data_IF_495358010529
#
_entry.id   IF_495358010529
#
_cell.length_a   1.000
_cell.length_b   1.000
_cell.length_c   1.000
_cell.angle_alpha   90.00
_cell.angle_beta   90.00
_cell.angle_gamma   90.00
#
_symmetry.space_group_name_H-M   'P 1'
#
loop_
_entity.id
_entity.type
_entity.pdbx_description
1 polymer ?
#
# COMPACT_ATOMS: atom_id res chain seq x y z
N UNK A 1 27.98 8.88 -8.82
CA UNK A 1 27.80 7.84 -7.38
C UNK A 1 26.16 6.92 -7.62
N UNK A 2 26.60 5.97 -7.57
CA UNK A 2 25.58 4.95 -8.41
C UNK A 2 24.39 4.82 -7.00
N UNK A 3 23.44 5.42 -6.71
CA UNK A 3 22.73 4.90 -5.94
C UNK A 3 21.50 3.62 -5.62
N UNK A 4 22.07 3.08 -5.00
CA UNK A 4 21.42 1.03 -5.21
C UNK A 4 20.67 0.73 -3.65
N UNK A 5 19.16 -0.19 -4.11
CA UNK A 5 18.53 -0.73 -2.70
C UNK A 5 19.29 -1.65 -2.29
N UNK A 6 18.81 -1.95 -1.02
CA UNK A 6 19.74 -2.55 -0.07
C UNK A 6 19.89 -3.99 -0.71
N UNK A 7 20.99 -4.58 -0.61
CA UNK A 7 21.80 -5.53 -1.25
C UNK A 7 22.26 -5.77 -2.44
N UNK A 8 22.88 -4.30 -3.07
CA UNK A 8 23.06 -3.67 -4.24
C UNK A 8 22.41 -3.26 -5.61
N UNK A 9 20.59 -4.09 -5.34
CA UNK A 9 19.70 -4.56 -6.32
C UNK A 9 19.70 -2.47 -7.15
N UNK A 10 19.78 -2.79 -8.23
CA UNK A 10 19.68 -1.60 -9.38
C UNK A 10 18.27 -0.72 -9.80
N UNK A 11 17.16 -2.23 -9.10
CA UNK A 11 15.93 -1.60 -9.28
C UNK A 11 15.13 -3.15 -7.90
N UNK A 12 13.80 -2.11 -7.86
CA UNK A 12 12.73 -2.67 -6.80
C UNK A 12 11.27 -2.66 -7.83
N UNK A 13 10.72 -3.46 -6.80
CA UNK A 13 9.17 -3.87 -6.88
C UNK A 13 8.22 -3.70 -5.67
N UNK A 14 7.26 -2.78 -5.39
CA UNK A 14 6.70 -2.60 -4.22
C UNK A 14 5.08 -2.60 -4.35
N UNK A 15 4.56 -3.32 -3.54
CA UNK A 15 3.08 -3.10 -3.35
C UNK A 15 2.07 -2.67 -2.36
N UNK A 16 1.28 -2.34 -2.69
CA UNK A 16 0.21 -1.78 -1.55
C UNK A 16 -0.99 -2.09 -1.87
N UNK A 17 -1.55 -1.91 -0.92
CA UNK A 17 -2.83 -2.86 -0.65
C UNK A 17 -3.73 -2.70 -0.19
N UNK A 18 -5.10 -2.24 -0.17
CA UNK A 18 -5.95 -1.18 0.86
C UNK A 18 -6.99 -2.43 1.44
N UNK A 19 -7.97 -1.56 2.30
CA UNK A 19 -8.89 -2.12 2.83
C UNK A 19 -8.78 -3.36 4.07
N UNK A 20 -7.66 -4.46 3.83
CA UNK A 20 -7.84 -5.55 4.70
C UNK A 20 -8.85 -6.46 4.78
N UNK A 21 -9.26 -6.71 3.47
CA UNK A 21 -10.84 -7.68 3.23
C UNK A 21 -9.63 -9.31 3.40
N UNK A 22 -10.40 -10.59 3.59
CA UNK A 22 -10.17 -11.71 3.24
C UNK A 22 -9.91 -12.43 2.46
N UNK A 23 -9.72 -11.42 1.21
CA UNK A 23 -8.68 -12.01 0.29
C UNK A 23 -7.31 -11.98 0.61
N UNK A 24 -6.89 -10.82 0.96
CA UNK A 24 -5.59 -10.50 1.76
C UNK A 24 -4.35 -11.71 1.94
N UNK A 25 -5.39 -12.82 2.28
CA UNK A 25 -4.59 -13.95 2.77
C UNK A 25 -4.38 -14.71 1.59
N UNK A 26 -4.87 -14.75 0.20
CA UNK A 26 -4.46 -15.03 -0.53
C UNK A 26 -3.47 -14.61 -1.69
N UNK A 27 -3.41 -13.28 -1.58
CA UNK A 27 -2.98 -12.59 -1.90
C UNK A 27 -1.39 -12.39 -1.51
N UNK A 28 -1.36 -12.76 -0.10
CA UNK A 28 -0.22 -12.76 0.35
C UNK A 28 0.53 -14.22 0.84
N UNK A 29 -0.39 -14.91 0.26
CA UNK A 29 0.58 -16.70 -0.16
C UNK A 29 0.95 -16.41 -1.19
N UNK A 30 0.94 -15.77 -2.48
CA UNK A 30 1.27 -15.60 -3.63
C UNK A 30 2.47 -14.26 -3.21
N UNK A 31 2.40 -13.89 -2.43
CA UNK A 31 3.39 -12.95 -2.35
C UNK A 31 4.30 -13.78 -1.67
N UNK A 32 4.38 -14.41 -0.25
CA UNK A 32 5.53 -15.07 0.11
C UNK A 32 5.97 -15.98 -0.35
N UNK A 33 5.31 -16.92 -1.93
CA UNK A 33 5.98 -17.93 -2.38
C UNK A 33 7.16 -17.42 -3.68
N UNK A 34 6.60 -15.80 -3.83
CA UNK A 34 7.10 -14.92 -5.17
C UNK A 34 8.50 -14.79 -4.31
N UNK A 35 8.71 -14.31 -2.78
CA UNK A 35 9.65 -13.39 -2.18
C UNK A 35 9.39 -12.09 -2.09
N UNK A 36 7.96 -11.89 -2.36
CA UNK A 36 7.86 -9.81 -2.36
C UNK A 36 7.07 -9.89 -1.19
N UNK A 37 7.35 -8.59 -0.69
CA UNK A 37 6.90 -7.55 -0.15
C UNK A 37 5.55 -6.73 0.08
N UNK A 38 5.10 -6.54 0.66
CA UNK A 38 4.33 -5.71 0.23
C UNK A 38 3.80 -5.01 1.59
N UNK A 39 2.66 -3.48 1.17
CA UNK A 39 2.17 -2.73 2.40
C UNK A 39 1.24 -2.82 2.28
N UNK A 40 -0.01 -3.18 3.23
CA UNK A 40 -1.55 -3.69 3.52
C UNK A 40 -1.79 -2.42 4.61
N UNK A 41 -2.58 -1.77 3.98
CA UNK A 41 -3.31 -0.59 4.59
C UNK A 41 -4.66 -0.82 4.96
N UNK A 42 -4.62 -0.89 6.13
CA UNK A 42 -5.59 -1.38 7.01
C UNK A 42 -6.67 -0.50 7.63
N UNK A 43 -8.21 -1.13 7.52
CA UNK A 43 -8.80 -0.04 8.46
C UNK A 43 -9.24 -0.84 9.60
N UNK A 44 -8.51 0.36 10.73
CA UNK A 44 -9.15 -0.95 11.83
C UNK A 44 -10.31 -0.80 12.35
N UNK A 45 -10.97 0.13 12.09
CA UNK A 45 -12.54 -0.28 12.64
C UNK A 45 -13.11 -1.24 11.75
N UNK A 46 -12.98 -2.15 10.77
CA UNK A 46 -13.36 -2.89 9.92
C UNK A 46 -13.03 -4.31 10.21
N UNK A 47 -11.87 -4.17 10.96
CA UNK A 47 -11.54 -5.53 11.46
C UNK A 47 -12.58 -6.31 12.11
N UNK A 48 -12.57 -7.55 12.03
CA UNK A 48 -13.28 -8.66 12.90
C UNK A 48 -14.80 -8.18 11.93
N UNK A 49 -15.06 -7.35 11.59
CA UNK A 49 -16.46 -7.29 10.81
C UNK A 49 -16.31 -8.54 9.52
N UNK A 50 -17.84 -8.94 8.96
CA UNK A 50 -18.16 -9.76 7.77
C UNK A 50 -17.16 -9.67 6.53
N UNK A 51 -16.19 -10.15 5.69
CA UNK A 51 -15.41 -9.64 4.62
C UNK A 51 -14.12 -9.11 4.79
N UNK A 52 -13.65 -9.03 6.51
CA UNK A 52 -12.17 -8.93 6.98
C UNK A 52 -11.53 -9.45 7.12
N UNK A 53 -10.24 -9.27 7.73
CA UNK A 53 -9.49 -10.13 8.54
C UNK A 53 -9.59 -9.96 9.81
N UNK A 54 -9.19 -10.55 10.50
CA UNK A 54 -9.58 -10.84 12.14
C UNK A 54 -8.47 -10.16 12.54
N UNK A 55 -8.52 -9.31 14.14
CA UNK A 55 -7.34 -8.93 14.73
C UNK A 55 -6.50 -9.43 15.30
N UNK A 56 -6.73 -11.03 15.24
CA UNK A 56 -6.43 -11.81 16.00
C UNK A 56 -5.12 -11.92 15.11
N UNK A 57 -5.32 -12.01 13.79
CA UNK A 57 -4.20 -12.54 12.78
C UNK A 57 -3.49 -11.94 12.38
N UNK A 58 -3.68 -10.75 12.08
CA UNK A 58 -2.27 -9.54 12.00
C UNK A 58 -1.21 -9.89 12.27
N UNK A 59 -0.59 -10.30 13.61
CA UNK A 59 0.45 -10.83 13.26
C UNK A 59 1.27 -11.54 13.07
N UNK A 60 0.50 -12.59 12.92
CA UNK A 60 0.67 -13.69 11.58
C UNK A 60 0.63 -13.58 10.36
N UNK A 61 -0.59 -12.98 10.04
CA UNK A 61 -0.82 -13.10 8.48
C UNK A 61 -0.02 -12.01 7.99
N UNK A 62 0.35 -10.82 8.21
CA UNK A 62 1.31 -9.65 7.74
C UNK A 62 2.43 -9.88 8.48
N UNK A 63 3.17 -11.12 9.20
CA UNK A 63 4.64 -10.70 9.50
C UNK A 63 5.73 -10.20 8.81
N UNK A 64 5.22 -10.74 7.42
CA UNK A 64 6.77 -10.52 6.75
C UNK A 64 6.51 -8.99 5.66
N UNK A 65 5.12 -8.49 5.93
CA UNK A 65 4.72 -7.54 5.33
C UNK A 65 4.44 -6.41 5.54
N UNK A 66 4.57 -5.08 5.30
CA UNK A 66 4.16 -3.94 6.52
C UNK A 66 2.83 -3.57 6.42
N UNK A 67 2.14 -3.16 7.68
CA UNK A 67 1.09 -3.08 7.75
C UNK A 67 1.36 -0.98 8.21
N UNK A 68 0.05 -0.42 7.13
CA UNK A 68 0.19 0.81 7.14
C UNK A 68 -1.54 1.47 7.56
N UNK A 69 -1.80 2.62 7.96
CA UNK A 69 -2.90 3.27 8.09
C UNK A 69 -3.51 3.58 6.63
N UNK A 70 -4.74 3.14 7.03
CA UNK A 70 -6.06 3.45 5.94
C UNK A 70 -7.85 4.74 6.46
N UNK A 71 -7.48 4.98 7.87
CA UNK A 71 -8.28 5.56 8.67
C UNK A 71 -9.26 4.47 9.20
N UNK A 72 -9.85 4.53 10.51
CA UNK A 72 -10.40 3.56 11.20
C UNK A 72 -11.59 3.16 10.12
N UNK A 73 -12.55 3.83 9.62
CA UNK A 73 -14.10 3.47 9.45
C UNK A 73 -13.68 3.96 7.43
N UNK A 74 -13.27 4.30 6.60
CA UNK A 74 -12.89 4.54 5.41
C UNK A 74 -14.23 5.44 5.17
N UNK A 75 -13.44 6.91 5.71
CA UNK A 75 -14.72 8.02 5.20
C UNK A 75 -14.16 8.75 4.30
N UNK A 76 -14.75 9.31 3.17
CA UNK A 76 -14.02 10.42 2.40
C UNK A 76 -13.15 11.62 3.64
N UNK A 77 -12.51 11.68 3.18
CA UNK A 77 -11.69 12.76 3.82
C UNK A 77 -12.34 14.33 3.60
N UNK A 78 -12.89 14.68 2.53
CA UNK A 78 -13.84 15.86 2.11
C UNK A 78 -14.76 16.23 2.73
N UNK A 79 -15.41 14.98 3.45
CA UNK A 79 -16.63 15.07 4.18
C UNK A 79 -16.16 14.89 5.71
N UNK A 80 -15.34 15.27 6.31
CA UNK A 80 -14.58 15.42 7.49
C UNK A 80 -14.22 17.08 7.59
N UNK A 81 -14.63 17.28 9.00
CA UNK A 81 -13.68 18.48 9.37
C UNK A 81 -12.47 18.08 9.78
N UNK A 82 -11.31 19.61 9.87
CA UNK A 82 -9.84 18.52 9.79
C UNK A 82 -9.46 17.95 11.19
N UNK A 83 -10.44 18.05 12.72
CA UNK A 83 -9.88 17.48 13.98
C UNK A 83 -11.05 15.82 13.54
N UNK A 84 -11.96 15.72 12.98
CA UNK A 84 -12.40 14.36 12.56
C UNK A 84 -11.34 13.55 11.31
N UNK A 85 -10.52 14.50 10.42
CA UNK A 85 -9.79 13.48 9.80
C UNK A 85 -8.53 13.52 10.68
N UNK A 86 -7.94 14.18 11.28
CA UNK A 86 -7.08 13.74 12.39
C UNK A 86 -6.75 12.63 13.35
N UNK A 87 -8.46 12.44 13.91
CA UNK A 87 -8.83 11.57 14.48
C UNK A 87 -9.01 10.25 13.93
N UNK A 88 -9.54 10.17 12.84
CA UNK A 88 -9.73 9.30 12.24
C UNK A 88 -8.39 8.55 11.67
N UNK A 89 -7.02 9.40 11.60
CA UNK A 89 -6.10 9.05 10.89
C UNK A 89 -5.41 8.35 12.20
N UNK A 90 -5.49 9.00 13.00
CA UNK A 90 -4.79 8.78 14.37
C UNK A 90 -4.68 7.89 15.20
N UNK A 91 -6.27 7.45 15.12
CA UNK A 91 -6.32 6.23 16.16
C UNK A 91 -7.03 4.82 15.35
N UNK A 92 -6.67 5.54 13.88
CA UNK A 92 -6.41 4.06 13.27
C UNK A 92 -4.90 3.38 13.47
N UNK A 93 -3.90 4.51 13.27
CA UNK A 93 -2.60 4.20 13.57
C UNK A 93 -2.38 3.59 14.82
N UNK A 94 -2.40 3.94 16.25
CA UNK A 94 -2.70 3.91 17.28
C UNK A 94 -3.26 2.46 17.80
N UNK A 95 -4.44 2.15 16.69
CA UNK A 95 -5.11 0.54 16.79
C UNK A 95 -4.10 -0.44 16.75
N UNK A 96 -4.02 0.12 15.30
CA UNK A 96 -2.82 -1.04 14.49
C UNK A 96 -1.49 -1.49 15.00
N UNK A 97 -0.57 -0.30 15.88
CA UNK A 97 0.67 -0.48 16.21
C UNK A 97 -0.05 -1.28 17.85
N UNK A 98 -1.15 -0.94 18.61
CA UNK A 98 -1.16 -2.22 19.91
C UNK A 98 -1.36 -3.62 18.95
N UNK A 99 -2.20 -3.88 18.28
CA UNK A 99 -2.76 -5.30 17.46
C UNK A 99 -1.22 -5.87 17.11
N UNK A 100 -0.40 -5.12 16.70
CA UNK A 100 0.77 -5.30 15.85
C UNK A 100 2.14 -5.36 16.74
N UNK A 101 2.22 -4.48 17.19
CA UNK A 101 3.37 -4.64 18.39
C UNK A 101 4.90 -3.50 17.76
N UNK A 102 4.21 -3.01 16.60
CA UNK A 102 5.03 -1.94 15.42
C UNK A 102 5.32 -0.86 15.45
N UNK A 103 5.62 0.04 14.74
CA UNK A 103 5.40 1.18 14.19
C UNK A 103 4.53 1.37 13.00
N UNK A 104 3.58 2.03 13.31
CA UNK A 104 3.18 2.08 11.55
C UNK A 104 3.19 3.38 10.92
N UNK A 105 4.31 3.51 10.08
CA UNK A 105 4.55 4.84 9.23
C UNK A 105 4.01 5.46 8.39
N UNK A 106 3.28 4.77 7.32
CA UNK A 106 2.83 4.52 6.26
C UNK A 106 1.42 4.82 6.04
N UNK A 107 0.46 5.66 5.22
CA UNK A 107 -0.83 5.72 4.67
C UNK A 107 -1.08 5.68 3.26
N UNK A 108 -2.33 5.43 2.97
CA UNK A 108 -3.16 5.69 2.07
C UNK A 108 -4.24 6.43 1.88
N UNK A 109 -4.42 7.39 1.33
CA UNK A 109 -5.72 8.42 1.16
C UNK A 109 -7.01 7.18 0.85
N UNK A 110 -8.06 7.48 1.96
CA UNK A 110 -9.36 6.48 0.99
C UNK A 110 -9.93 7.64 -0.03
N UNK A 111 -10.24 6.91 -0.95
CA UNK A 111 -10.55 7.29 -2.22
C UNK A 111 -9.76 8.39 -2.97
N UNK A 112 -8.11 8.13 -2.73
CA UNK A 112 -7.11 9.47 -3.23
C UNK A 112 -7.34 10.79 -2.85
N UNK A 113 -8.50 10.23 -1.94
CA UNK A 113 -9.13 12.52 -1.33
C UNK A 113 -8.33 13.07 -0.33
N UNK A 114 -7.69 14.16 -0.31
CA UNK A 114 -6.66 14.71 0.54
C UNK A 114 -7.01 16.46 0.60
N UNK A 115 -6.48 17.58 1.30
CA UNK A 115 -6.52 18.52 1.49
C UNK A 115 -5.28 18.73 1.69
N UNK A 116 -4.50 19.69 1.33
CA UNK A 116 -3.20 20.38 1.93
C UNK A 116 -3.21 20.28 3.11
N UNK A 117 -4.04 20.90 3.96
CA UNK A 117 -3.65 20.91 5.50
C UNK A 117 -3.68 19.40 6.13
N UNK A 118 -4.04 18.49 5.49
CA UNK A 118 -4.53 17.12 6.19
C UNK A 118 -3.09 16.59 5.82
N UNK A 119 -2.41 16.87 5.08
CA UNK A 119 -0.94 16.65 4.26
C UNK A 119 0.12 17.46 5.15
N UNK A 120 -0.18 18.05 5.32
CA UNK A 120 0.81 18.79 6.62
C UNK A 120 1.01 18.18 7.72
N UNK A 121 -0.57 18.01 8.02
CA UNK A 121 -0.12 17.10 9.71
C UNK A 121 0.36 15.67 9.65
N UNK A 122 0.15 15.03 8.62
CA UNK A 122 0.88 14.01 8.77
C UNK A 122 1.99 13.54 9.42
N UNK A 123 2.74 14.67 8.99
CA UNK A 123 4.23 14.58 9.59
C UNK A 123 4.21 14.88 10.79
N UNK A 124 3.37 15.90 11.56
CA UNK A 124 3.51 15.44 12.80
C UNK A 124 2.88 14.32 13.71
N UNK A 125 1.98 13.82 12.99
CA UNK A 125 1.54 12.51 13.37
C UNK A 125 2.30 11.36 12.92
N UNK A 126 4.02 11.38 12.54
CA UNK A 126 5.09 10.37 12.50
C UNK A 126 4.25 9.38 11.18
N UNK A 127 3.60 10.37 10.25
CA UNK A 127 3.35 9.41 8.92
C UNK A 127 4.88 9.53 8.12
N UNK A 128 5.21 8.90 7.28
CA UNK A 128 6.43 9.34 6.85
C UNK A 128 6.30 8.99 4.86
N UNK A 129 5.21 8.46 4.89
CA UNK A 129 4.80 8.59 3.18
C UNK A 129 3.08 8.42 3.38
N UNK A 130 3.06 8.59 1.94
CA UNK A 130 0.98 8.47 1.96
C UNK A 130 0.63 8.17 0.16
N UNK A 131 0.29 7.26 0.24
CA UNK A 131 -0.08 6.95 -1.27
C UNK A 131 -1.44 7.12 -1.89
N UNK A 132 -1.06 7.95 -2.90
CA UNK A 132 -2.80 8.28 -3.87
C UNK A 132 -3.00 7.56 -4.92
N UNK A 133 -4.38 7.68 -4.95
CA UNK A 133 -4.76 6.79 -6.48
C UNK A 133 -4.48 7.46 -7.77
N UNK A 134 -3.49 8.22 -8.08
CA UNK A 134 -2.69 8.71 -9.32
C UNK A 134 -2.20 7.78 -10.11
N UNK A 135 -2.15 7.16 -10.66
CA UNK A 135 -0.76 6.10 -11.44
C UNK A 135 -0.40 7.25 -12.22
N UNK A 136 1.06 7.23 -12.44
CA UNK A 136 2.08 7.74 -12.96
C UNK A 136 2.25 7.12 -14.19
N UNK A 137 2.48 5.95 -14.44
CA UNK A 137 2.94 5.09 -15.47
C UNK A 137 4.34 5.07 -15.25
N UNK A 138 5.33 5.86 -14.47
CA UNK A 138 6.67 6.32 -14.00
C UNK A 138 7.24 4.73 -13.21
N UNK A 139 8.48 4.66 -13.37
CA UNK A 139 9.53 3.71 -12.48
C UNK A 139 10.09 4.96 -11.67
N UNK A 140 10.17 6.14 -11.95
CA UNK A 140 10.98 6.85 -10.65
C UNK A 140 10.17 7.11 -9.23
N UNK A 141 11.67 7.17 -8.79
CA UNK A 141 10.98 7.38 -6.70
C UNK A 141 10.19 8.86 -6.91
N UNK A 142 9.47 9.09 -6.04
CA UNK A 142 8.91 10.38 -5.74
C UNK A 142 9.21 11.00 -5.38
N UNK A 143 8.73 12.53 -5.83
CA UNK A 143 9.53 13.56 -5.15
C UNK A 143 8.84 14.14 -3.81
N UNK A 144 7.66 13.44 -3.75
CA UNK A 144 6.95 13.90 -2.45
C UNK A 144 6.34 12.71 -1.96
N UNK A 145 7.28 12.16 -0.62
CA UNK A 145 6.65 10.96 -0.14
C UNK A 145 5.10 11.08 0.24
N UNK A 146 4.72 12.17 1.02
CA UNK A 146 3.09 12.39 1.65
C UNK A 146 2.24 12.94 0.38
N UNK A 147 2.57 12.52 -0.72
CA UNK A 147 1.33 12.19 -2.15
C UNK A 147 2.08 11.27 -3.22
N UNK A 148 2.49 10.53 -2.54
CA UNK A 148 3.04 9.08 -3.30
C UNK A 148 2.61 8.94 -4.44
N UNK A 149 2.57 9.06 -5.34
CA UNK A 149 1.43 8.78 -6.93
C UNK A 149 2.50 7.07 -7.09
N UNK A 150 1.21 6.03 -7.39
CA UNK A 150 2.17 4.58 -7.53
C UNK A 150 2.25 5.08 -9.09
N UNK A 151 2.94 3.89 -9.61
CA UNK A 151 3.03 3.36 -11.40
C UNK A 151 1.77 2.95 -12.16
N UNK A 152 0.56 2.23 -11.63
CA UNK A 152 -0.10 1.69 -11.90
C UNK A 152 -1.42 1.44 -10.74
N UNK A 153 -2.55 0.84 -10.98
CA UNK A 153 -3.31 0.18 -10.53
C UNK A 153 -2.98 -1.52 -11.14
N UNK A 154 -3.19 -2.36 -10.23
CA UNK A 154 -2.79 -3.71 -10.86
C UNK A 154 -3.66 -3.91 -11.87
N UNK A 155 -4.96 -3.59 -12.52
CA UNK A 155 -5.79 -3.66 -13.51
C UNK A 155 -5.74 -2.90 -14.86
N UNK A 156 -4.27 -2.39 -14.43
CA UNK A 156 -4.08 -1.01 -15.48
C UNK A 156 -2.64 -2.11 -16.25
N UNK A 157 -3.13 -2.47 -16.88
CA UNK A 157 -1.95 -3.10 -18.11
C UNK A 157 -0.53 -4.21 -17.10
N UNK A 158 -1.01 -4.44 -15.96
CA UNK A 158 0.11 -4.84 -15.22
C UNK A 158 1.31 -5.76 -15.49
N UNK A 159 0.82 -6.45 -16.33
CA UNK A 159 1.82 -8.00 -17.35
C UNK A 159 3.04 -7.04 -18.22
N UNK A 160 2.02 -6.31 -18.53
CA UNK A 160 2.66 -5.03 -20.06
C UNK A 160 3.75 -4.03 -19.42
N UNK A 161 3.35 -4.09 -18.12
CA UNK A 161 4.03 -2.72 -17.30
C UNK A 161 5.11 -3.42 -16.77
N UNK A 162 4.82 -4.86 -16.21
CA UNK A 162 6.48 -5.46 -15.90
C UNK A 162 7.35 -5.63 -16.60
N UNK A 163 6.99 -6.25 -17.67
CA UNK A 163 7.67 -6.36 -19.04
C UNK A 163 8.57 -5.00 -19.18
N UNK A 164 7.78 -3.97 -18.99
CA UNK A 164 9.21 -2.93 -19.68
C UNK A 164 9.61 -2.27 -18.86
N UNK A 165 9.37 -2.98 -16.99
CA UNK A 165 9.78 -2.47 -16.02
C UNK A 165 11.79 -3.24 -15.91
N UNK A 166 11.07 -4.89 -16.84
CA UNK A 166 12.33 -5.92 -16.71
C UNK A 166 13.32 -4.84 -17.66
N UNK A 167 13.12 -4.41 -19.35
CA UNK A 167 13.78 -3.83 -20.18
C UNK A 167 14.32 -2.31 -19.03
N UNK A 168 13.72 -1.42 -17.87
CA UNK A 168 14.51 -0.38 -17.89
C UNK A 168 15.98 -0.54 -17.68
N UNK A 169 17.07 0.73 -17.77
CA UNK A 169 18.43 0.13 -17.78
C UNK A 169 18.76 0.63 -16.48
N UNK A 170 19.42 0.05 -15.87
CA UNK A 170 20.35 -0.40 -14.94
C UNK A 170 20.68 0.80 -14.17
N UNK A 171 21.32 2.04 -14.97
CA UNK A 171 21.98 2.83 -14.99
C UNK A 171 20.78 4.20 -14.57
N UNK A 172 19.64 3.88 -14.68
CA UNK A 172 18.45 4.99 -14.44
C UNK A 172 18.24 4.87 -12.58
N UNK A 173 18.59 6.01 -12.50
CA UNK A 173 18.27 6.07 -10.55
C UNK A 173 17.31 5.53 -9.97
N UNK A 174 17.36 4.53 -9.48
CA UNK A 174 16.63 3.31 -8.53
C UNK A 174 14.93 3.15 -8.67
N UNK A 175 14.75 2.85 -10.45
CA UNK A 175 13.56 2.52 -10.97
C UNK A 175 12.74 1.91 -9.98
N UNK A 176 11.69 1.90 -9.30
CA UNK A 176 10.73 1.58 -8.60
C UNK A 176 9.47 1.44 -9.30
N UNK A 177 8.76 -0.02 -9.45
CA UNK A 177 7.85 -0.38 -9.82
C UNK A 177 6.47 -0.78 -8.24
N UNK A 178 5.82 0.68 -8.44
CA UNK A 178 5.05 0.41 -7.65
C UNK A 178 3.47 0.00 -8.11
N UNK A 179 3.01 -0.95 -7.67
CA UNK A 179 1.71 -1.62 -8.03
C UNK A 179 0.93 -1.14 -6.72
N UNK A 180 -0.44 -1.13 -6.77
CA UNK A 180 -1.63 -0.67 -6.04
C UNK A 180 -2.92 -1.25 -6.03
N UNK A 181 -3.57 -1.71 -5.10
CA UNK A 181 -5.27 -1.83 -5.45
C UNK A 181 -5.85 -2.17 -4.08
N UNK A 182 -6.67 -3.44 -5.15
CA UNK A 182 -7.61 -3.88 -3.05
C UNK A 182 -7.66 -5.24 -4.18
N UNK A 183 -7.03 -6.22 -2.91
CA UNK A 183 -7.65 -7.60 -2.72
C UNK A 183 -8.72 -8.36 -3.25
N UNK A 184 -9.45 -7.85 -2.88
CA UNK A 184 -11.01 -8.60 -3.40
C UNK A 184 -11.06 -8.31 -4.74
N UNK A 185 -10.65 -7.48 -5.58
CA UNK A 185 -11.21 -6.77 -7.01
C UNK A 185 -10.73 -8.05 -7.38
N UNK A 186 -9.65 -9.03 -7.06
CA UNK A 186 -8.96 -10.47 -8.15
C UNK A 186 -9.89 -11.26 -8.00
N UNK A 187 -10.90 -11.38 -7.05
CA UNK A 187 -11.43 -12.07 -6.64
C UNK A 187 -13.23 -11.54 -7.58
N UNK A 188 -13.67 -10.53 -7.93
CA UNK A 188 -14.55 -9.82 -8.26
C UNK A 188 -14.37 -10.18 -9.47
N UNK A 189 -13.11 -9.58 -9.80
CA UNK A 189 -13.42 -9.77 -11.87
C UNK A 189 -12.37 -11.08 -12.21
N UNK A 190 -12.42 -11.98 -11.49
CA UNK A 190 -11.81 -13.19 -11.45
C UNK A 190 -10.18 -13.11 -12.36
N UNK A 191 -9.61 -12.43 -11.79
CA UNK A 191 -8.22 -12.17 -12.53
C UNK A 191 -7.08 -12.58 -11.41
N UNK A 192 -7.13 -13.43 -10.76
CA UNK A 192 -5.74 -13.85 -9.46
C UNK A 192 -4.68 -14.42 -10.47
N UNK A 193 -5.38 -15.05 -11.94
CA UNK A 193 -3.83 -15.34 -13.00
C UNK A 193 -3.12 -14.30 -13.41
N UNK A 194 -3.50 -13.33 -13.47
CA UNK A 194 -2.87 -12.03 -13.37
C UNK A 194 -1.84 -11.98 -12.34
N UNK A 195 -2.04 -12.09 -11.10
CA UNK A 195 -1.06 -11.87 -9.76
C UNK A 195 0.07 -13.14 -9.95
N UNK A 196 -0.23 -14.08 -10.41
CA UNK A 196 0.42 -15.42 -10.18
C UNK A 196 0.79 -15.28 -10.83
N UNK A 197 0.84 -14.74 -12.26
CA UNK A 197 1.49 -14.50 -13.77
C UNK A 197 2.57 -13.51 -12.80
N UNK A 198 2.20 -12.77 -12.28
CA UNK A 198 3.49 -11.89 -12.10
C UNK A 198 4.57 -12.03 -11.17
N UNK A 199 4.12 -12.93 -10.08
CA UNK A 199 5.09 -13.92 -9.29
C UNK A 199 5.63 -15.12 -10.09
N UNK A 200 5.86 -15.80 -11.43
CA UNK A 200 6.49 -16.15 -11.72
C UNK A 200 7.71 -15.49 -12.76
#
# INVERSE_FOLDING_TARGET
MEYLYPGGLAKAITFSYDDGQVYDRRLIEIFNQAGFKGTFHLNSGNLDKDGYVQKAELPTLYAEHEIACHGVTHRHPRQMNQTEWLREVWQDRLTLEELTGGIVQGMSYAFGEYYPEQVEALCAMGIQYSRTVESTGSFALPQELLRWKPTCHHNDKLLERAEKFLHVPGYEKMPLFYIWGHSFEFERENTWPLMEKLAE
#
